data_IF_112311605774
#
_entry.id   IF_112311605774
#
_cell.length_a   1.000
_cell.length_b   1.000
_cell.length_c   1.000
_cell.angle_alpha   90.00
_cell.angle_beta   90.00
_cell.angle_gamma   90.00
#
_symmetry.space_group_name_H-M   'P 1'
#
loop_
_entity.id
_entity.type
_entity.pdbx_description
1 polymer ?
#
# COMPACT_ATOMS: atom_id res chain seq x y z
N UNK A 1 5.59 -6.62 4.95
CA UNK A 1 4.85 -5.09 3.61
C UNK A 1 3.35 -5.25 3.72
N UNK A 2 2.90 -6.25 3.75
CA UNK A 2 1.12 -6.69 3.32
C UNK A 2 0.56 -5.74 5.14
N UNK A 3 0.84 -6.13 6.13
CA UNK A 3 0.67 -5.65 7.17
C UNK A 3 1.06 -4.27 6.70
N UNK A 4 1.90 -3.42 6.81
CA UNK A 4 1.80 -1.55 6.75
C UNK A 4 1.47 -1.07 5.99
N UNK A 5 1.91 -1.68 4.57
CA UNK A 5 0.98 -1.19 3.60
C UNK A 5 -0.54 -0.97 3.21
N UNK A 6 -0.80 -2.30 3.73
CA UNK A 6 -2.50 -2.65 3.38
C UNK A 6 -3.37 -2.88 4.56
N UNK A 7 -2.91 -3.57 5.88
CA UNK A 7 -4.03 -3.67 6.89
C UNK A 7 -3.84 -2.73 8.07
N UNK A 8 -2.61 -2.30 8.09
CA UNK A 8 -2.87 -1.02 9.02
C UNK A 8 -3.36 0.04 8.48
N UNK A 9 -3.59 0.41 7.32
CA UNK A 9 -3.81 1.51 6.78
C UNK A 9 -5.57 1.15 6.82
N UNK A 10 -6.07 -0.26 6.40
CA UNK A 10 -7.46 -0.90 6.81
C UNK A 10 -8.04 -0.66 8.03
N UNK A 11 -7.49 -0.59 8.95
CA UNK A 11 -7.42 -0.67 10.58
C UNK A 11 -7.35 0.76 11.02
N UNK A 12 -6.76 1.17 10.58
CA UNK A 12 -6.41 3.32 10.65
C UNK A 12 -7.42 3.68 10.24
N UNK A 13 -8.09 3.60 8.96
CA UNK A 13 -9.33 4.09 8.37
C UNK A 13 -10.25 3.73 9.00
N UNK A 14 -10.63 2.50 9.34
CA UNK A 14 -11.53 1.56 10.04
C UNK A 14 -12.17 2.76 11.17
N UNK A 15 -10.81 2.63 12.12
CA UNK A 15 -11.16 3.45 13.41
C UNK A 15 -11.68 4.86 13.18
N UNK A 16 -11.39 6.06 11.60
CA UNK A 16 -11.46 6.97 12.04
C UNK A 16 -12.53 6.77 11.30
N UNK A 17 -13.72 6.49 10.65
CA UNK A 17 -15.02 6.60 9.41
C UNK A 17 -15.93 7.20 10.34
N UNK A 18 -16.25 6.95 11.38
CA UNK A 18 -17.15 7.90 12.59
C UNK A 18 -16.75 9.14 12.03
N UNK A 19 -15.67 9.32 12.75
CA UNK A 19 -15.51 10.74 12.24
C UNK A 19 -15.23 11.60 11.12
N UNK A 20 -15.05 10.68 9.93
CA UNK A 20 -14.71 11.09 8.59
C UNK A 20 -16.30 11.49 8.42
N UNK A 21 -17.23 10.35 8.73
CA UNK A 21 -18.70 10.35 8.33
C UNK A 21 -19.25 12.02 9.04
N UNK A 22 -19.29 11.91 9.88
CA UNK A 22 -19.24 13.81 10.93
C UNK A 22 -18.68 14.91 10.24
N UNK A 23 -17.55 14.69 9.73
CA UNK A 23 -17.39 15.83 9.34
C UNK A 23 -17.54 15.59 7.60
N UNK A 24 -17.94 14.79 7.12
CA UNK A 24 -18.68 15.16 5.74
C UNK A 24 -20.06 15.44 5.50
N UNK A 25 -20.68 15.45 6.61
CA UNK A 25 -22.06 15.97 7.26
C UNK A 25 -21.85 17.66 7.16
N UNK A 26 -20.64 17.62 7.47
CA UNK A 26 -20.45 19.13 8.08
C UNK A 26 -20.10 20.17 7.21
N UNK A 27 -19.26 19.36 6.44
CA UNK A 27 -18.02 19.74 4.80
C UNK A 27 -18.58 19.60 3.57
N UNK A 28 -19.44 18.61 3.75
CA UNK A 28 -20.08 17.98 2.43
C UNK A 28 -19.08 17.89 1.21
N UNK A 29 -17.70 17.90 1.80
CA UNK A 29 -16.48 17.35 1.21
C UNK A 29 -15.18 16.59 2.19
N UNK A 30 -14.96 15.41 2.28
CA UNK A 30 -14.54 14.55 2.77
C UNK A 30 -13.59 13.24 2.04
N UNK A 31 -12.69 13.05 2.29
CA UNK A 31 -11.64 12.72 1.68
C UNK A 31 -10.56 11.74 2.36
N UNK A 32 -10.24 10.37 1.97
CA UNK A 32 -9.48 9.47 2.12
C UNK A 32 -8.60 9.12 0.82
N UNK A 33 -7.40 9.39 1.44
CA UNK A 33 -6.52 9.45 0.00
C UNK A 33 -5.19 8.27 0.53
N UNK A 34 -5.18 7.34 -0.16
CA UNK A 34 -4.07 6.16 -0.15
C UNK A 34 -2.98 6.48 -0.96
N UNK A 35 -1.90 6.62 -0.30
CA UNK A 35 -0.35 6.70 -1.24
C UNK A 35 0.30 5.68 -1.40
N UNK A 36 0.39 5.41 -2.75
CA UNK A 36 0.21 4.40 -3.45
C UNK A 36 1.50 4.47 -4.42
N UNK A 37 2.13 2.84 -4.96
CA UNK A 37 2.88 3.12 -6.25
C UNK A 37 2.72 2.42 -7.62
N UNK A 38 2.93 2.78 -8.63
CA UNK A 38 3.07 2.01 -9.54
C UNK A 38 3.41 0.74 -10.07
N UNK A 39 4.30 0.52 -8.44
CA UNK A 39 4.50 -1.53 -8.29
C UNK A 39 3.38 -2.37 -8.12
N UNK A 40 2.38 -2.09 -7.73
CA UNK A 40 0.97 -2.39 -7.85
C UNK A 40 0.79 -2.80 -9.13
N UNK A 41 1.27 -2.82 -10.51
CA UNK A 41 1.24 -3.27 -11.93
C UNK A 41 2.17 -4.36 -11.97
N UNK A 42 3.19 -4.93 -10.91
CA UNK A 42 4.15 -6.12 -11.43
C UNK A 42 3.21 -7.29 -10.32
N UNK A 43 2.32 -6.98 -9.58
CA UNK A 43 1.14 -8.41 -9.30
C UNK A 43 0.32 -8.50 -10.46
N UNK A 44 -0.36 -9.56 -10.45
CA UNK A 44 -0.96 -10.27 -11.09
C UNK A 44 -2.15 -10.72 -10.20
N UNK A 45 -2.57 -11.13 -8.93
CA UNK A 45 -3.01 -11.24 -8.36
C UNK A 45 -2.42 -11.41 -6.97
N UNK A 46 -3.60 -11.25 -6.11
CA UNK A 46 -3.06 -11.91 -4.91
C UNK A 46 -3.26 -12.86 -4.65
N UNK A 47 -2.40 -13.11 -3.83
CA UNK A 47 -2.14 -14.70 -2.97
C UNK A 47 -2.08 -14.40 -1.30
N UNK A 48 -3.29 -14.50 -1.15
CA UNK A 48 -3.68 -14.33 0.90
C UNK A 48 -2.69 -15.10 1.51
N UNK A 49 -2.57 -16.94 1.11
CA UNK A 49 -1.67 -17.56 1.89
C UNK A 49 -0.28 -17.06 2.33
N UNK A 50 0.16 -16.57 0.68
CA UNK A 50 1.32 -16.14 0.80
C UNK A 50 1.88 -14.69 1.06
N UNK A 51 1.20 -13.79 1.37
CA UNK A 51 0.97 -12.81 1.82
C UNK A 51 0.82 -13.04 3.42
N UNK A 52 0.20 -13.93 4.20
CA UNK A 52 0.35 -14.10 5.31
C UNK A 52 1.58 -15.39 5.53
N UNK A 53 2.41 -15.43 5.38
CA UNK A 53 3.45 -16.11 5.64
C UNK A 53 4.51 -15.85 5.62
N UNK A 54 4.98 -16.40 7.04
CA UNK A 54 6.66 -15.76 7.40
C UNK A 54 7.38 -16.70 6.36
N UNK A 55 8.36 -15.56 5.87
CA UNK A 55 9.93 -16.03 5.42
C UNK A 55 10.67 -16.00 6.36
N UNK A 56 11.68 -16.87 6.94
CA UNK A 56 12.60 -17.18 7.93
C UNK A 56 13.92 -16.68 7.02
N UNK A 57 14.44 -15.68 7.43
CA UNK A 57 16.19 -15.79 7.04
C UNK A 57 16.08 -14.44 6.07
N UNK A 58 14.67 -13.46 5.41
CA UNK A 58 14.49 -12.86 4.42
C UNK A 58 15.71 -12.00 4.39
N UNK A 59 15.92 -11.13 2.90
CA UNK A 59 16.92 -10.54 3.09
C UNK A 59 18.29 -10.72 2.74
N UNK A 60 18.76 -12.22 2.76
CA UNK A 60 20.18 -12.87 3.01
C UNK A 60 20.72 -12.96 1.04
N UNK A 61 19.56 -12.81 0.01
CA UNK A 61 20.50 -13.45 -1.09
C UNK A 61 19.67 -12.12 -1.56
N UNK A 62 20.40 -12.02 -3.05
CA UNK A 62 20.07 -11.41 -4.29
C UNK A 62 18.30 -12.38 -4.54
N UNK A 63 18.08 -13.28 -4.72
CA UNK A 63 16.47 -13.77 -5.03
C UNK A 63 15.52 -13.07 -3.42
N UNK A 64 16.10 -12.91 -2.38
CA UNK A 64 15.37 -12.48 -1.37
C UNK A 64 14.91 -11.11 -2.25
N UNK A 65 15.91 -10.47 -2.34
CA UNK A 65 15.54 -9.24 -2.30
C UNK A 65 14.44 -8.94 -3.71
N UNK A 66 15.05 -9.66 -4.78
CA UNK A 66 14.01 -9.96 -5.99
C UNK A 66 12.51 -9.99 -5.44
N UNK A 67 12.37 -11.48 -4.77
CA UNK A 67 10.98 -11.54 -4.11
C UNK A 67 10.57 -10.53 -2.86
N UNK A 68 11.35 -9.37 -2.55
CA UNK A 68 10.75 -8.63 -1.59
C UNK A 68 10.03 -7.47 -2.49
N UNK A 69 10.50 -7.32 -3.61
CA UNK A 69 9.83 -6.58 -4.43
C UNK A 69 8.63 -6.88 -5.13
N UNK A 70 8.37 -8.04 -5.29
CA UNK A 70 7.23 -8.89 -5.78
C UNK A 70 6.50 -9.07 -4.55
N UNK A 71 6.87 -9.17 -3.50
CA UNK A 71 5.34 -8.57 -2.13
C UNK A 71 5.15 -7.59 -2.41
N UNK A 72 6.22 -6.36 -1.79
CA UNK A 72 5.82 -4.88 -2.27
C UNK A 72 5.00 -4.36 -2.92
N UNK A 73 4.90 -4.76 -4.73
CA UNK A 73 4.06 -5.08 -5.52
C UNK A 73 2.21 -5.79 -4.96
N UNK A 74 2.43 -6.73 -4.52
CA UNK A 74 1.61 -7.63 -3.80
C UNK A 74 0.75 -6.34 -2.43
N UNK A 75 1.55 -6.27 -1.68
CA UNK A 75 0.94 -4.90 -0.94
C UNK A 75 0.52 -3.92 -1.72
N UNK A 76 1.10 -3.28 -2.65
CA UNK A 76 0.26 -2.34 -3.22
C UNK A 76 -0.82 -2.36 -4.32
N UNK A 77 -0.95 -3.71 -4.70
CA UNK A 77 -2.35 -4.27 -5.10
C UNK A 77 -3.32 -4.20 -3.84
N UNK A 78 -2.81 -4.72 -2.74
CA UNK A 78 -4.36 -5.10 -1.87
C UNK A 78 -4.27 -3.26 -1.39
N UNK A 79 -3.16 -2.24 -1.81
CA UNK A 79 -3.81 -1.08 -1.05
C UNK A 79 -4.84 -0.62 -2.55
N UNK A 80 -4.57 -0.98 -3.70
CA UNK A 80 -5.64 -0.53 -4.74
C UNK A 80 -6.87 -1.16 -4.68
N UNK A 81 -7.20 -2.54 -4.62
CA UNK A 81 -8.48 -3.23 -3.92
C UNK A 81 -9.10 -2.68 -2.88
N UNK A 82 -7.84 -2.48 -1.70
CA UNK A 82 -8.70 -1.95 -0.36
C UNK A 82 -9.32 -0.11 -1.01
N UNK A 83 -9.07 0.84 -1.51
CA UNK A 83 -9.56 1.54 -2.28
C UNK A 83 -10.94 1.42 -3.18
N UNK A 84 -10.73 0.46 -3.71
CA UNK A 84 -11.85 0.45 -4.54
C UNK A 84 -13.07 0.00 -4.10
N UNK A 85 -12.95 -0.97 -2.97
CA UNK A 85 -13.85 -1.77 -2.26
C UNK A 85 -14.29 -0.91 -1.13
N UNK A 86 -13.53 0.16 -0.64
CA UNK A 86 -14.11 1.29 -0.05
C UNK A 86 -15.04 2.15 -0.06
N UNK A 87 -14.53 2.51 -1.31
CA UNK A 87 -15.51 3.39 -2.02
C UNK A 87 -16.53 2.76 -2.78
N UNK A 88 -16.55 1.56 -3.05
CA UNK A 88 -17.87 0.89 -3.58
C UNK A 88 -18.62 0.82 -1.96
N UNK A 89 -18.29 0.28 -0.70
CA UNK A 89 -19.08 0.45 0.35
C UNK A 89 -19.87 1.71 0.59
N UNK A 90 -19.02 2.35 0.63
CA UNK A 90 -19.36 3.55 0.89
C UNK A 90 -20.22 4.35 0.33
N UNK A 91 -20.11 4.38 -1.40
CA UNK A 91 -21.46 5.19 -1.89
C UNK A 91 -22.68 3.52 -2.32
N UNK A 92 -22.12 3.01 -2.74
CA UNK A 92 -23.26 1.64 -2.78
C UNK A 92 -23.68 1.06 -1.81
N UNK A 93 -23.56 1.01 -0.82
CA UNK A 93 -24.07 0.05 0.32
C UNK A 93 -24.87 1.26 1.50
N UNK A 94 -23.93 2.43 1.95
CA UNK A 94 -23.89 3.32 2.66
C UNK A 94 -24.26 4.68 2.35
N UNK A 95 -24.71 4.61 1.41
CA UNK A 95 -24.73 6.20 0.79
C UNK A 95 -23.82 7.00 0.69
N UNK A 96 -23.51 6.75 0.98
CA UNK A 96 -22.30 8.27 1.49
C UNK A 96 -21.17 8.71 0.23
N UNK A 97 -22.18 10.25 -0.32
CA UNK A 97 -21.91 10.34 -1.56
C UNK A 97 -20.90 11.28 -1.38
N UNK A 98 -20.96 11.95 -0.18
CA UNK A 98 -20.11 12.99 -0.05
C UNK A 98 -18.34 12.43 0.48
N UNK A 99 -18.13 11.44 0.57
CA UNK A 99 -16.85 10.78 0.73
C UNK A 99 -15.77 9.85 -0.48
N UNK A 100 -14.97 10.64 -0.35
CA UNK A 100 -13.92 10.24 -2.02
C UNK A 100 -13.31 9.57 -1.49
N UNK A 101 -12.78 8.45 -1.55
CA UNK A 101 -11.98 7.40 -1.80
C UNK A 101 -10.80 7.39 -2.65
N UNK A 102 -9.59 7.64 -2.57
CA UNK A 102 -8.77 7.82 -3.87
C UNK A 102 -7.46 7.18 -3.12
N UNK A 103 -6.90 6.60 -4.40
CA UNK A 103 -5.30 6.68 -4.91
C UNK A 103 -4.20 7.01 -5.36
N UNK A 104 -3.21 7.68 -5.23
CA UNK A 104 -2.58 8.17 -5.43
C UNK A 104 -0.77 7.84 -5.47
N UNK A 105 -0.13 7.89 -7.09
CA UNK A 105 0.89 7.83 -7.09
C UNK A 105 1.79 8.79 -7.08
N UNK A 106 2.75 9.52 -6.26
CA UNK A 106 3.82 10.29 -6.28
C UNK A 106 5.27 10.35 -7.13
N UNK A 107 4.74 10.11 -8.55
CA UNK A 107 5.44 9.36 -9.37
C UNK A 107 6.80 8.92 -8.37
N UNK A 108 8.29 8.87 -9.39
CA UNK A 108 9.61 8.06 -9.19
C UNK A 108 9.69 8.78 -7.35
N UNK A 109 10.08 7.73 -6.57
CA UNK A 109 10.66 8.45 -5.41
C UNK A 109 12.27 9.23 -5.19
N UNK A 110 12.86 9.92 -5.70
CA UNK A 110 14.13 10.31 -6.05
C UNK A 110 14.22 10.90 -4.92
N UNK A 111 15.17 10.57 -4.18
CA UNK A 111 15.89 11.77 -2.80
C UNK A 111 15.17 11.03 -1.54
N UNK A 112 14.05 10.15 -1.47
CA UNK A 112 13.61 9.25 -0.17
C UNK A 112 14.69 8.70 -0.02
N UNK A 113 13.94 8.04 1.60
CA UNK A 113 15.04 6.37 2.12
C UNK A 113 14.08 5.25 1.58
N UNK A 114 12.93 5.18 1.02
CA UNK A 114 12.36 4.20 0.36
C UNK A 114 13.38 3.61 -1.09
N UNK A 115 13.68 2.14 -0.07
CA UNK A 115 14.62 1.80 -0.99
C UNK A 115 16.23 1.29 -0.94
N UNK A 116 16.34 2.43 0.29
CA UNK A 116 17.54 2.42 0.94
C UNK A 116 17.11 1.90 2.27
N UNK A 117 17.86 0.42 1.90
CA UNK A 117 17.56 -0.98 3.52
C UNK A 117 19.01 -1.63 3.84
N UNK A 118 18.65 -1.86 4.72
CA UNK A 118 19.84 -2.23 5.97
C UNK A 118 20.19 -3.82 5.35
N UNK A 119 19.69 -4.26 4.20
CA UNK A 119 19.65 -5.48 3.42
C UNK A 119 20.98 -5.79 3.22
N UNK A 120 21.81 -6.89 3.97
CA UNK A 120 23.58 -7.01 3.39
C UNK A 120 23.14 -7.75 1.94
N UNK A 121 22.52 -8.18 1.35
CA UNK A 121 22.35 -8.44 0.08
C UNK A 121 22.13 -7.07 -1.05
N UNK A 122 21.76 -5.86 -0.48
CA UNK A 122 21.26 -4.91 -1.68
C UNK A 122 22.50 -3.76 -1.38
N UNK A 123 23.30 -3.85 0.07
CA UNK A 123 24.35 -2.69 0.13
C UNK A 123 25.07 -2.87 -0.94
N UNK A 124 25.94 -3.98 -1.38
CA UNK A 124 27.19 -4.34 -2.77
C UNK A 124 26.72 -3.77 -3.96
N UNK A 125 25.26 -4.16 -4.17
CA UNK A 125 25.10 -4.23 -5.89
C UNK A 125 24.14 -2.54 -5.88
N UNK A 126 23.25 -2.41 -5.52
CA UNK A 126 22.31 -1.45 -6.10
C UNK A 126 22.64 -0.23 -6.10
N UNK A 127 23.96 0.32 -4.63
CA UNK A 127 24.81 1.70 -5.14
C UNK A 127 25.24 1.88 -5.73
N UNK A 128 25.79 0.75 -6.35
CA UNK A 128 26.84 1.13 -8.05
C UNK A 128 25.91 1.32 -9.20
N UNK A 129 24.61 0.75 -9.22
CA UNK A 129 23.82 0.86 -10.09
C UNK A 129 22.74 2.47 -10.00
N UNK A 130 22.65 3.07 -8.90
CA UNK A 130 21.87 4.33 -8.85
C UNK A 130 23.00 5.38 -8.53
N UNK A 131 23.78 5.86 -8.74
CA UNK A 131 24.94 6.28 -8.93
C UNK A 131 25.69 6.16 -10.28
#
# INVERSE_FOLDING_TARGET
MFTVNHLAHFAFTAGLLDLIKQTSETTQDSRIVYTNSNAYKIASKLDYEKLTTTIPNDGQTLKDVSTAFKRYGDSKLAAVYGVLELSHRMRDKLGLTNIYVNSCHPGNAIGTTLGQGHQKGVNQTLEKIVR
#
